data_IF_342051834481
#
_entry.id   IF_342051834481
#
_cell.length_a   1.000
_cell.length_b   1.000
_cell.length_c   1.000
_cell.angle_alpha   90.00
_cell.angle_beta   90.00
_cell.angle_gamma   90.00
#
_symmetry.space_group_name_H-M   'P 1'
#
loop_
_entity.id
_entity.type
_entity.pdbx_description
1 polymer ?
#
# COMPACT_ATOMS: atom_id res chain seq x y z
N UNK A 1 9.95 25.16 8.93
CA UNK A 1 10.05 23.97 9.37
C UNK A 1 9.30 23.25 9.84
N UNK A 2 7.76 23.61 10.03
CA UNK A 2 6.65 23.06 10.69
C UNK A 2 6.51 21.97 9.51
N UNK A 3 6.04 22.07 8.52
CA UNK A 3 5.95 21.44 7.30
C UNK A 3 7.05 19.83 7.26
N UNK A 4 8.30 20.35 7.12
CA UNK A 4 9.73 19.21 7.95
C UNK A 4 8.96 18.26 8.60
N UNK A 5 8.77 18.80 9.58
CA UNK A 5 8.40 17.87 11.39
C UNK A 5 7.86 16.98 10.58
N UNK A 6 5.99 17.22 10.00
CA UNK A 6 5.21 16.88 9.85
C UNK A 6 5.40 15.53 8.44
N UNK A 7 6.03 15.97 7.72
CA UNK A 7 6.80 14.95 6.70
C UNK A 7 7.10 13.70 7.26
N UNK A 8 8.40 14.44 8.15
CA UNK A 8 9.37 13.61 8.64
C UNK A 8 8.64 12.85 9.75
N UNK A 9 7.63 12.97 10.89
CA UNK A 9 6.77 12.15 11.29
C UNK A 9 5.72 11.18 11.07
N UNK A 10 5.41 11.97 9.30
CA UNK A 10 4.70 10.90 8.59
C UNK A 10 5.50 9.93 8.52
N UNK A 11 6.79 9.95 7.70
CA UNK A 11 7.52 8.79 7.19
C UNK A 11 7.94 7.89 8.64
N UNK A 12 7.95 8.42 9.50
CA UNK A 12 8.72 7.54 11.05
C UNK A 12 7.68 6.39 11.14
N UNK A 13 6.77 6.75 11.20
CA UNK A 13 5.83 5.55 11.99
C UNK A 13 5.74 4.52 10.72
N UNK A 14 5.02 4.52 9.29
CA UNK A 14 5.44 3.51 8.75
C UNK A 14 6.99 3.43 8.56
N UNK A 15 8.20 3.46 8.23
CA UNK A 15 9.53 2.87 8.71
C UNK A 15 9.57 2.28 10.19
N UNK A 16 8.58 2.97 11.18
CA UNK A 16 8.29 1.91 12.62
C UNK A 16 7.82 0.57 12.81
N UNK A 17 7.39 0.35 11.89
CA UNK A 17 5.74 -0.47 11.80
C UNK A 17 6.53 -1.22 10.85
N UNK A 18 7.24 -1.10 9.76
CA UNK A 18 7.87 -2.25 8.68
C UNK A 18 9.38 -2.54 9.35
N UNK A 19 10.28 -1.75 10.40
CA UNK A 19 11.20 -2.07 11.66
C UNK A 19 10.45 -3.25 12.35
N UNK A 20 9.48 -2.75 12.50
CA UNK A 20 8.76 -4.07 13.75
C UNK A 20 8.45 -5.42 12.74
N UNK A 21 7.85 -5.01 11.85
CA UNK A 21 7.42 -6.07 11.22
C UNK A 21 8.88 -7.19 10.89
N UNK A 22 9.68 -6.71 10.45
CA UNK A 22 11.09 -7.38 9.93
C UNK A 22 11.75 -7.43 11.13
N UNK A 23 12.04 -6.72 12.33
CA UNK A 23 12.07 -7.59 13.88
C UNK A 23 12.11 -8.62 14.07
N UNK A 24 10.32 -9.01 13.86
CA UNK A 24 9.59 -10.21 14.55
C UNK A 24 9.75 -11.10 13.16
N UNK A 25 9.77 -10.92 12.33
CA UNK A 25 10.29 -11.83 11.16
C UNK A 25 11.28 -12.56 11.18
N UNK A 26 12.46 -11.67 11.31
CA UNK A 26 13.99 -11.87 11.63
C UNK A 26 14.36 -12.81 13.12
N UNK A 27 13.69 -12.28 14.36
CA UNK A 27 13.66 -13.17 15.35
C UNK A 27 13.59 -14.60 15.44
N UNK A 28 12.86 -15.43 14.98
CA UNK A 28 12.48 -16.57 14.55
C UNK A 28 13.51 -17.77 13.65
N UNK A 29 14.44 -15.98 12.88
CA UNK A 29 15.31 -17.42 11.92
C UNK A 29 16.53 -16.98 12.12
N UNK A 30 16.98 -17.49 13.64
CA UNK A 30 18.56 -17.77 13.97
C UNK A 30 18.56 -19.00 13.82
N UNK A 31 19.42 -19.95 13.06
CA UNK A 31 19.98 -20.74 12.90
C UNK A 31 20.19 -21.70 11.69
N UNK A 32 20.36 -21.46 10.26
CA UNK A 32 20.27 -21.61 9.28
C UNK A 32 21.26 -21.18 8.41
N UNK A 33 22.43 -21.60 8.06
CA UNK A 33 23.29 -21.10 6.67
C UNK A 33 22.29 -20.51 5.62
N UNK A 34 22.82 -19.03 5.12
CA UNK A 34 22.16 -18.78 3.82
C UNK A 34 21.99 -19.62 2.63
N UNK A 35 22.61 -20.82 2.30
CA UNK A 35 22.76 -21.61 0.91
C UNK A 35 21.85 -22.76 1.17
N UNK A 36 21.24 -22.87 1.95
CA UNK A 36 20.26 -24.34 2.12
C UNK A 36 18.84 -23.86 2.39
N UNK A 37 18.62 -22.41 2.77
CA UNK A 37 17.15 -21.03 2.51
C UNK A 37 16.58 -21.46 1.44
N UNK A 38 15.58 -21.93 1.23
CA UNK A 38 14.41 -22.05 0.05
C UNK A 38 14.28 -20.62 -0.13
N UNK A 39 14.09 -19.76 1.19
CA UNK A 39 13.70 -18.28 1.40
C UNK A 39 14.88 -17.45 1.66
N UNK A 40 15.52 -17.83 0.61
CA UNK A 40 16.70 -16.29 1.06
C UNK A 40 16.30 -15.10 0.04
N UNK A 41 15.67 -15.26 -0.61
CA UNK A 41 14.79 -13.85 -1.65
C UNK A 41 13.82 -12.72 -0.39
N UNK A 42 13.39 -13.48 0.79
CA UNK A 42 12.83 -13.07 2.15
C UNK A 42 13.78 -12.19 2.39
N UNK A 43 15.10 -12.13 2.56
CA UNK A 43 16.38 -11.14 3.30
C UNK A 43 16.33 -10.03 2.40
N UNK A 44 16.49 -9.26 2.92
CA UNK A 44 16.93 -8.19 2.63
C UNK A 44 18.17 -7.42 2.22
N UNK A 45 19.24 -8.39 3.00
CA UNK A 45 20.58 -8.48 2.95
C UNK A 45 21.31 -9.56 3.72
N UNK A 46 21.68 -9.74 2.23
CA UNK A 46 22.39 -11.35 2.43
C UNK A 46 23.64 -11.42 3.60
N UNK A 47 24.29 -10.51 3.97
CA UNK A 47 25.42 -10.42 5.13
C UNK A 47 25.06 -8.91 5.20
N UNK A 48 26.28 -8.62 6.48
CA UNK A 48 25.88 -7.42 7.29
C UNK A 48 26.77 -6.20 6.47
N UNK A 49 27.68 -6.41 6.38
CA UNK A 49 28.68 -5.74 5.08
C UNK A 49 27.63 -5.63 4.11
N UNK A 50 26.72 -6.30 3.01
CA UNK A 50 25.80 -5.99 2.06
C UNK A 50 24.68 -4.94 2.59
N UNK A 51 24.09 -5.48 3.66
CA UNK A 51 23.42 -4.05 4.46
C UNK A 51 24.01 -2.94 4.58
N UNK A 52 25.32 -2.98 5.33
CA UNK A 52 26.06 -1.46 5.73
C UNK A 52 25.90 -0.51 3.99
N UNK A 53 26.60 -1.76 2.95
CA UNK A 53 26.58 -0.70 1.79
C UNK A 53 25.36 -0.33 1.25
N UNK A 54 24.66 -1.28 0.92
CA UNK A 54 23.17 -0.40 1.05
C UNK A 54 22.79 0.58 1.83
N UNK A 55 23.06 0.30 3.16
CA UNK A 55 22.88 2.04 3.77
C UNK A 55 23.43 2.98 3.43
N UNK A 56 24.58 2.59 3.38
CA UNK A 56 25.68 3.69 2.72
C UNK A 56 25.13 4.20 1.33
N UNK A 57 24.53 3.51 0.47
CA UNK A 57 24.20 3.84 -0.97
C UNK A 57 22.80 4.88 -0.66
N UNK A 58 22.02 4.31 -0.07
CA UNK A 58 20.62 5.03 0.40
C UNK A 58 20.87 6.53 0.93
N UNK A 59 22.12 6.56 2.23
CA UNK A 59 22.38 7.62 2.87
C UNK A 59 23.05 8.68 1.31
N UNK A 60 23.88 8.47 0.88
CA UNK A 60 24.57 8.95 -0.32
C UNK A 60 23.40 9.75 -1.11
N UNK A 61 22.22 8.59 -1.58
CA UNK A 61 20.99 9.57 -2.24
C UNK A 61 20.28 10.48 -1.31
N UNK A 62 20.09 10.10 -0.36
CA UNK A 62 19.41 11.31 1.23
C UNK A 62 20.54 12.62 0.73
N UNK A 63 21.51 12.60 1.24
CA UNK A 63 22.55 13.40 1.17
C UNK A 63 22.53 14.32 -0.16
N UNK A 64 22.57 13.76 -1.50
CA UNK A 64 22.55 13.87 -2.77
C UNK A 64 21.02 14.89 -2.77
N UNK A 65 20.19 14.02 -2.22
CA UNK A 65 19.17 15.29 -2.35
C UNK A 65 18.94 16.26 -1.51
N UNK A 66 19.64 16.27 -0.11
CA UNK A 66 19.47 17.51 1.06
C UNK A 66 20.24 18.33 0.36
N UNK A 67 21.54 18.00 -0.50
CA UNK A 67 22.48 19.02 -0.91
C UNK A 67 21.51 19.75 -2.17
N UNK A 68 21.09 19.28 -3.16
CA UNK A 68 20.42 20.10 -3.63
C UNK A 68 19.45 20.58 -3.72
N UNK A 69 18.22 20.46 -2.50
CA UNK A 69 17.46 21.40 -2.05
C UNK A 69 18.62 22.53 -1.45
N UNK A 70 19.55 22.39 -1.06
CA UNK A 70 20.12 23.46 -0.15
C UNK A 70 21.12 24.57 -1.39
N UNK A 71 21.66 23.74 -2.70
CA UNK A 71 22.01 24.60 -3.86
C UNK A 71 20.55 25.55 -4.38
N UNK A 72 19.90 24.74 -4.27
CA UNK A 72 18.59 25.18 -5.11
C UNK A 72 17.98 26.15 -4.01
N UNK A 73 18.07 26.06 -2.85
CA UNK A 73 18.15 27.42 -1.88
C UNK A 73 18.92 29.14 -2.10
N UNK A 74 20.04 28.43 -2.25
CA UNK A 74 21.14 29.32 -2.26
C UNK A 74 21.16 30.03 -3.78
N UNK A 75 20.91 29.26 -4.39
CA UNK A 75 20.58 30.08 -5.75
C UNK A 75 19.37 31.07 -6.63
N UNK A 76 18.26 31.11 -5.08
CA UNK A 76 17.02 31.64 -5.31
C UNK A 76 16.38 30.70 -6.11
N UNK A 77 16.27 29.16 -5.38
CA UNK A 77 15.03 28.46 -6.19
C UNK A 77 14.58 28.03 -7.54
N UNK A 78 15.83 27.61 -8.27
CA UNK A 78 15.26 28.38 -10.23
C UNK A 78 14.63 26.63 -10.52
N UNK A 79 14.86 25.61 -9.40
CA UNK A 79 13.78 24.39 -9.79
C UNK A 79 12.93 24.35 -8.49
N UNK A 80 11.72 23.69 -8.90
CA UNK A 80 11.08 23.11 -7.80
C UNK A 80 11.30 22.22 -6.96
N UNK A 81 10.90 22.16 -5.83
CA UNK A 81 11.68 21.19 -4.92
C UNK A 81 10.82 19.83 -5.13
N UNK A 82 9.56 19.78 -5.87
CA UNK A 82 9.15 18.47 -6.80
C UNK A 82 10.30 17.86 -7.54
N UNK A 83 10.68 18.75 -8.46
CA UNK A 83 11.73 18.17 -9.49
C UNK A 83 13.04 17.72 -8.77
N UNK A 84 13.54 18.14 -7.73
CA UNK A 84 14.67 17.41 -7.08
C UNK A 84 14.29 16.33 -6.37
N UNK A 85 13.11 15.94 -5.58
CA UNK A 85 12.62 14.42 -5.14
C UNK A 85 12.17 13.65 -6.11
N UNK A 86 12.07 13.88 -8.00
CA UNK A 86 11.78 13.22 -8.64
C UNK A 86 13.28 12.80 -9.06
N UNK A 87 14.54 13.69 -9.47
CA UNK A 87 15.81 13.44 -9.68
C UNK A 87 16.49 12.23 -8.84
N UNK A 88 16.28 13.08 -7.73
CA UNK A 88 16.93 11.75 -6.76
C UNK A 88 16.30 10.67 -6.77
N UNK A 89 15.06 10.73 -6.12
CA UNK A 89 14.48 9.21 -6.85
C UNK A 89 14.71 8.46 -8.04
N UNK A 90 14.69 9.01 -8.95
CA UNK A 90 14.72 8.76 -10.56
C UNK A 90 16.55 8.00 -10.32
N UNK A 91 17.22 8.94 -10.10
CA UNK A 91 18.89 8.14 -9.82
C UNK A 91 18.88 7.08 -9.45
N UNK A 92 18.22 7.42 -7.87
CA UNK A 92 18.22 6.24 -6.58
C UNK A 92 17.41 4.75 -7.31
N UNK A 93 16.81 5.04 -8.05
CA UNK A 93 15.82 3.94 -9.10
C UNK A 93 16.87 3.39 -9.60
N UNK A 94 17.56 3.92 -10.78
CA UNK A 94 18.53 3.40 -11.60
C UNK A 94 19.79 2.77 -11.02
N UNK A 95 20.40 3.20 -9.82
CA UNK A 95 21.64 2.78 -9.13
C UNK A 95 21.35 1.59 -8.33
N UNK A 96 19.84 1.45 -7.89
CA UNK A 96 19.35 0.18 -7.35
C UNK A 96 19.15 -0.90 -8.15
N UNK A 97 18.43 -0.42 -9.76
CA UNK A 97 18.85 -1.72 -10.61
C UNK A 97 20.05 -2.04 -11.02
N UNK A 98 20.71 -1.05 -11.26
CA UNK A 98 22.17 -1.41 -11.34
C UNK A 98 23.37 -2.08 -10.47
N UNK A 99 23.33 -2.10 -9.67
CA UNK A 99 24.36 -1.92 -7.96
C UNK A 99 23.31 -3.08 -7.42
N UNK A 100 22.24 -3.36 -7.92
CA UNK A 100 21.11 -4.84 -6.96
C UNK A 100 20.73 -4.33 -5.46
N UNK A 101 20.84 -2.98 -5.09
CA UNK A 101 20.37 -2.81 -3.76
C UNK A 101 18.95 -2.07 -3.62
N UNK A 102 18.52 -2.83 -2.15
CA UNK A 102 17.23 -3.62 -1.99
C UNK A 102 16.29 -1.84 -1.14
N UNK A 103 17.35 -1.68 -0.24
CA UNK A 103 17.27 -0.30 0.65
C UNK A 103 17.15 0.72 -0.98
N UNK A 104 17.76 1.32 -1.37
CA UNK A 104 17.98 2.33 -2.62
C UNK A 104 16.16 2.15 -3.18
N UNK A 105 16.02 0.49 -3.47
CA UNK A 105 14.59 0.37 -4.44
C UNK A 105 13.58 0.88 -3.79
N UNK A 106 13.25 0.20 -2.36
CA UNK A 106 12.43 0.66 -1.46
C UNK A 106 12.41 2.19 -0.97
N UNK A 107 13.51 3.09 -0.69
CA UNK A 107 12.98 4.72 -0.35
C UNK A 107 12.66 5.07 -2.51
N UNK A 108 13.34 4.80 -3.09
CA UNK A 108 13.17 5.40 -4.63
C UNK A 108 11.50 4.86 -5.14
N UNK A 109 10.81 3.90 -5.41
CA UNK A 109 9.91 3.93 -5.11
C UNK A 109 8.68 4.51 -4.44
N UNK A 110 9.23 4.45 -2.77
CA UNK A 110 8.45 5.83 -2.41
C UNK A 110 8.72 6.85 -2.60
N UNK A 111 9.20 7.21 -2.98
CA UNK A 111 10.03 8.81 -3.24
C UNK A 111 9.61 9.36 -4.74
N UNK A 112 9.05 8.13 -5.62
CA UNK A 112 8.52 8.59 -6.92
C UNK A 112 6.98 8.69 -6.59
N UNK A 113 6.34 7.92 -6.29
CA UNK A 113 5.27 7.93 -5.63
C UNK A 113 4.57 9.21 -5.00
N UNK A 114 5.66 9.22 -4.27
CA UNK A 114 5.40 10.73 -3.32
C UNK A 114 5.43 11.91 -4.17
N UNK A 115 6.50 11.97 -5.02
CA UNK A 115 6.86 12.54 -6.24
C UNK A 115 5.56 13.21 -6.86
N UNK A 116 5.03 11.83 -7.45
CA UNK A 116 4.10 11.95 -8.47
C UNK A 116 2.15 12.54 -8.01
N UNK A 117 2.67 11.98 -6.47
CA UNK A 117 1.31 13.13 -5.55
C UNK A 117 1.27 14.19 -5.42
N UNK A 118 2.32 14.73 -4.85
CA UNK A 118 2.45 16.21 -4.87
C UNK A 118 3.11 16.99 -6.19
N UNK A 119 2.77 16.52 -7.23
CA UNK A 119 3.23 17.01 -8.20
C UNK A 119 1.62 17.05 -9.29
N UNK A 120 1.00 15.93 -9.01
CA UNK A 120 -0.37 15.84 -8.94
C UNK A 120 -1.43 16.85 -8.31
N UNK A 121 -1.11 17.08 -6.64
CA UNK A 121 -1.55 18.22 -6.04
C UNK A 121 -1.39 19.38 -6.85
N UNK A 122 -0.23 19.85 -7.49
CA UNK A 122 0.81 21.08 -7.95
C UNK A 122 -1.19 21.41 -8.82
N UNK A 123 -0.92 20.32 -10.37
CA UNK A 123 -1.62 20.44 -11.39
C UNK A 123 -3.09 20.34 -10.94
N UNK A 124 -3.73 20.50 -9.59
CA UNK A 124 -4.92 21.07 -9.28
C UNK A 124 -5.01 22.03 -8.63
N UNK A 125 -4.04 22.37 -8.24
CA UNK A 125 -3.58 23.52 -7.26
C UNK A 125 -4.13 24.99 -8.13
N UNK A 126 -5.03 25.66 -7.30
CA UNK A 126 -5.99 27.01 -8.03
C UNK A 126 -6.61 26.93 -9.09
N UNK A 127 -6.93 24.99 -9.55
CA UNK A 127 -8.25 24.83 -10.01
C UNK A 127 -9.29 23.85 -9.63
N UNK A 128 -10.57 24.23 -9.64
CA UNK A 128 -11.75 23.46 -8.95
C UNK A 128 -11.62 21.57 -9.52
N UNK A 129 -10.69 20.66 -9.45
CA UNK A 129 -10.49 19.68 -10.08
C UNK A 129 -10.96 19.12 -8.38
N UNK A 130 -11.45 17.83 -8.85
CA UNK A 130 -11.71 17.14 -8.17
C UNK A 130 -10.17 16.33 -7.31
N UNK A 131 -10.11 15.88 -6.44
CA UNK A 131 -9.34 15.42 -5.66
C UNK A 131 -9.08 13.79 -5.23
N UNK A 132 -10.19 13.38 -5.87
CA UNK A 132 -10.14 12.13 -6.09
C UNK A 132 -9.61 11.51 -7.31
N UNK A 133 -9.26 12.30 -8.42
CA UNK A 133 -8.49 11.77 -9.26
C UNK A 133 -6.74 11.29 -8.98
N UNK A 134 -6.40 12.52 -8.29
CA UNK A 134 -5.33 12.42 -7.45
C UNK A 134 -4.98 10.73 -6.55
N UNK A 135 -6.16 10.70 -5.96
CA UNK A 135 -5.92 9.02 -5.23
C UNK A 135 -6.12 7.87 -6.25
N UNK A 136 -7.00 8.27 -7.18
CA UNK A 136 -7.00 7.02 -8.54
C UNK A 136 -5.57 6.80 -8.80
N UNK A 137 -4.99 7.68 -9.34
CA UNK A 137 -3.57 7.32 -9.61
C UNK A 137 -2.64 7.07 -8.64
N UNK A 138 -2.72 7.26 -7.19
CA UNK A 138 -1.88 6.64 -6.46
C UNK A 138 -2.21 5.25 -6.18
N UNK A 139 -3.44 4.88 -6.28
CA UNK A 139 -4.18 3.35 -6.68
C UNK A 139 -3.49 2.56 -7.25
N UNK A 140 -3.87 3.58 -8.88
CA UNK A 140 -3.35 2.80 -10.09
C UNK A 140 -1.73 2.47 -9.91
N UNK A 141 -0.76 3.63 -9.12
CA UNK A 141 0.62 2.98 -9.05
C UNK A 141 0.70 2.02 -8.12
N UNK A 142 0.43 1.84 -7.14
CA UNK A 142 0.32 0.52 -6.17
C UNK A 142 -0.24 -0.79 -7.09
N UNK A 143 -1.12 -0.87 -7.48
CA UNK A 143 -1.76 -1.60 -8.72
C UNK A 143 -0.80 -2.09 -9.42
N UNK A 144 -0.17 -1.37 -10.57
CA UNK A 144 1.10 -1.25 -11.16
C UNK A 144 1.98 -1.65 -10.37
N UNK A 145 2.86 -1.80 -9.67
CA UNK A 145 4.06 -2.41 -8.43
C UNK A 145 3.27 -3.42 -8.12
N UNK A 146 2.12 -4.22 -7.70
CA UNK A 146 2.07 -5.30 -7.79
C UNK A 146 2.06 -5.82 -9.31
N UNK A 147 1.32 -5.55 -9.79
CA UNK A 147 1.81 -6.36 -10.96
C UNK A 147 3.14 -6.50 -11.76
N UNK A 148 3.83 -5.11 -11.90
CA UNK A 148 5.36 -5.66 -11.86
C UNK A 148 5.90 -6.75 -11.49
N UNK A 149 5.62 -6.43 -9.56
CA UNK A 149 6.35 -7.40 -8.71
C UNK A 149 5.94 -8.89 -9.30
N UNK A 150 4.69 -9.21 -9.53
CA UNK A 150 4.74 -10.56 -10.64
C UNK A 150 5.74 -10.90 -11.91
N UNK A 151 6.21 -9.76 -12.78
CA UNK A 151 6.67 -9.80 -13.90
C UNK A 151 8.08 -10.47 -13.31
N UNK A 152 8.77 -9.19 -12.54
CA UNK A 152 10.20 -9.60 -11.81
C UNK A 152 10.54 -10.61 -11.32
N UNK A 153 9.22 -11.73 -10.60
CA UNK A 153 9.28 -12.88 -10.12
C UNK A 153 10.08 -13.98 -11.53
N UNK A 154 9.42 -14.13 -12.91
CA UNK A 154 10.15 -14.49 -14.29
C UNK A 154 11.35 -15.03 -13.80
N UNK A 155 12.31 -13.55 -13.34
CA UNK A 155 13.66 -13.78 -13.34
C UNK A 155 14.38 -14.43 -12.08
N UNK A 156 15.11 -15.18 -12.04
CA UNK A 156 15.67 -15.44 -10.35
C UNK A 156 16.91 -14.38 -9.46
N UNK A 157 17.16 -13.59 -10.55
CA UNK A 157 17.99 -12.61 -10.69
C UNK A 157 17.30 -11.16 -9.82
N UNK A 158 16.06 -11.73 -10.20
CA UNK A 158 15.11 -9.89 -10.04
C UNK A 158 14.27 -10.39 -8.56
N UNK A 159 14.22 -11.80 -7.97
CA UNK A 159 12.90 -12.35 -6.95
C UNK A 159 12.99 -11.26 -5.98
N UNK A 160 14.06 -10.83 -5.46
CA UNK A 160 14.05 -9.66 -4.68
C UNK A 160 13.61 -8.40 -4.66
N UNK A 161 13.44 -8.30 -5.68
CA UNK A 161 12.71 -7.14 -6.32
C UNK A 161 11.84 -6.97 -6.85
N UNK A 162 11.00 -8.43 -7.07
CA UNK A 162 9.57 -8.45 -7.03
C UNK A 162 9.67 -9.00 -5.72
N UNK A 163 9.44 -9.03 -4.95
CA UNK A 163 8.84 -8.91 -3.13
C UNK A 163 8.94 -7.47 -2.67
N UNK A 164 9.51 -6.30 -3.39
CA UNK A 164 9.56 -5.05 -2.68
C UNK A 164 8.37 -4.42 -3.79
N UNK A 165 8.17 -4.95 -5.31
CA UNK A 165 7.37 -4.15 -5.97
C UNK A 165 5.82 -5.06 -5.05
N UNK A 166 5.83 -6.53 -4.95
CA UNK A 166 4.56 -7.22 -4.03
C UNK A 166 3.98 -6.27 -2.54
N UNK A 167 5.00 -6.43 -2.00
CA UNK A 167 4.73 -5.42 -0.76
C UNK A 167 4.52 -4.39 -0.55
N UNK A 168 5.01 -3.63 -1.35
CA UNK A 168 4.72 -2.03 -1.51
C UNK A 168 3.21 -1.87 -2.06
N UNK A 169 2.87 -2.79 -3.28
CA UNK A 169 1.42 -2.52 -3.80
C UNK A 169 0.65 -3.06 -3.48
N UNK A 170 0.98 -4.52 -2.66
CA UNK A 170 -0.04 -5.06 -1.68
C UNK A 170 -0.73 -4.04 -0.04
N UNK A 171 0.46 -3.49 0.54
CA UNK A 171 0.44 -2.80 1.43
C UNK A 171 -0.19 -1.48 1.27
N UNK A 172 0.13 -0.43 -0.36
CA UNK A 172 -0.82 0.49 -0.43
C UNK A 172 -2.08 0.54 -0.82
N UNK A 173 -2.61 -1.11 -1.61
CA UNK A 173 -4.01 -1.00 -1.67
C UNK A 173 -4.67 -1.64 -0.86
N UNK A 174 -4.23 -2.40 0.15
CA UNK A 174 -5.28 -2.62 1.49
C UNK A 174 -5.05 -1.37 2.00
N UNK A 175 -3.68 -0.67 2.64
CA UNK A 175 -4.08 0.32 3.23
C UNK A 175 -5.09 1.79 2.69
N UNK A 176 -5.15 1.98 1.47
CA UNK A 176 -6.12 2.68 0.84
C UNK A 176 -8.02 1.63 0.46
N UNK A 177 -7.87 0.83 0.81
CA UNK A 177 -9.53 0.01 0.89
C UNK A 177 -9.57 -0.03 2.35
N UNK A 178 -8.20 -0.38 2.93
CA UNK A 178 -8.87 -0.11 4.73
C UNK A 178 -9.28 1.17 4.70
N UNK A 179 -8.63 2.31 4.76
CA UNK A 179 -9.10 3.64 4.83
C UNK A 179 -10.41 4.05 4.30
N UNK A 180 -11.09 3.25 3.13
CA UNK A 180 -12.24 4.43 2.84
C UNK A 180 -13.13 3.10 3.24
N UNK A 181 -13.03 1.73 3.70
CA UNK A 181 -13.60 1.00 4.44
C UNK A 181 -14.37 1.49 5.90
N UNK A 182 -13.37 2.46 6.26
CA UNK A 182 -13.60 3.25 7.74
C UNK A 182 -14.44 4.59 7.64
N UNK A 183 -15.48 5.16 8.37
CA UNK A 183 -16.32 6.47 8.96
C UNK A 183 -15.41 7.59 8.13
N UNK A 184 -14.34 8.08 8.72
CA UNK A 184 -13.74 8.31 7.72
C UNK A 184 -13.34 8.80 7.08
N UNK A 185 -12.88 7.71 6.27
CA UNK A 185 -12.84 7.39 4.62
C UNK A 185 -13.51 7.71 3.56
N UNK A 186 -14.91 7.58 4.34
CA UNK A 186 -16.28 7.70 3.22
C UNK A 186 -16.47 8.93 3.45
N UNK A 187 -16.37 9.63 4.72
CA UNK A 187 -16.28 11.37 4.35
C UNK A 187 -15.04 12.06 3.44
N UNK A 188 -13.98 11.52 3.34
CA UNK A 188 -13.23 11.82 2.37
C UNK A 188 -13.28 11.50 1.03
N UNK A 189 -13.93 10.53 0.96
CA UNK A 189 -14.68 10.09 -0.81
C UNK A 189 -15.81 11.16 -1.21
N UNK A 190 -16.05 11.57 -0.14
CA UNK A 190 -17.21 12.85 -0.63
C UNK A 190 -16.98 14.04 -0.79
N UNK A 191 -15.91 14.36 0.27
CA UNK A 191 -15.09 15.60 -0.38
C UNK A 191 -14.45 15.42 -1.39
N UNK A 192 -13.37 14.35 -1.71
CA UNK A 192 -12.86 14.45 -2.71
C UNK A 192 -13.51 14.58 -4.11
N UNK A 193 -15.14 14.35 -4.13
CA UNK A 193 -15.79 14.11 -5.24
C UNK A 193 -16.26 15.35 -6.07
N UNK A 194 -16.06 16.77 -4.69
CA UNK A 194 -15.98 17.80 -4.88
C UNK A 194 -15.69 18.72 -6.28
N UNK A 195 -15.89 19.07 -6.66
CA UNK A 195 -15.33 20.18 -7.85
C UNK A 195 -15.47 19.58 -9.53
N UNK A 196 -15.19 19.93 -10.59
CA UNK A 196 -14.90 19.74 -12.13
C UNK A 196 -13.89 18.00 -11.85
N UNK A 197 -14.10 17.78 -13.37
CA UNK A 197 -13.58 16.59 -13.69
C UNK A 197 -12.01 16.97 -13.79
N UNK A 198 -11.35 15.68 -13.71
CA UNK A 198 -9.98 15.78 -13.86
C UNK A 198 -9.68 15.97 -15.03
N UNK A 199 -10.50 15.92 -16.10
CA UNK A 199 -10.23 16.43 -17.96
C UNK A 199 -9.72 18.15 -17.67
N UNK A 200 -9.64 18.72 -16.47
CA UNK A 200 -9.61 20.05 -16.48
C UNK A 200 -8.00 20.35 -16.38
N UNK A 201 -7.30 19.05 -16.33
CA UNK A 201 -6.22 19.48 -16.35
C UNK A 201 -5.50 18.52 -17.15
N UNK A 202 -4.58 18.52 -18.40
CA UNK A 202 -4.17 17.69 -19.04
C UNK A 202 -3.30 16.92 -18.88
N UNK A 203 -2.10 17.32 -18.04
CA UNK A 203 -0.93 16.95 -17.22
C UNK A 203 -1.84 15.15 -16.64
N UNK A 204 -2.50 15.64 -15.48
CA UNK A 204 -3.51 14.88 -14.22
C UNK A 204 -4.11 13.66 -15.50
N UNK A 205 -4.57 13.84 -16.53
CA UNK A 205 -5.65 13.10 -17.43
C UNK A 205 -4.85 12.63 -18.31
N UNK A 206 -3.47 12.75 -18.90
CA UNK A 206 -2.55 12.25 -19.31
C UNK A 206 -2.01 11.16 -18.37
N UNK A 207 -1.48 11.66 -17.20
CA UNK A 207 -0.97 11.19 -16.71
C UNK A 207 -2.09 9.67 -15.33
N UNK A 208 -3.10 9.79 -15.42
CA UNK A 208 -3.86 8.60 -15.09
C UNK A 208 -4.25 7.83 -16.51
N UNK A 209 -3.93 7.81 -17.74
CA UNK A 209 -4.13 7.33 -19.14
C UNK A 209 -2.67 6.39 -19.44
N UNK A 210 -1.70 6.81 -18.89
CA UNK A 210 -0.31 6.50 -19.18
C UNK A 210 -0.80 5.30 -18.40
N UNK A 211 -0.58 5.36 -16.62
CA UNK A 211 -0.39 4.34 -15.66
C UNK A 211 -1.67 3.49 -15.85
N UNK A 212 -3.01 3.88 -16.48
CA UNK A 212 -4.19 2.67 -16.61
C UNK A 212 -3.80 1.98 -17.82
N UNK A 213 -3.11 2.13 -18.92
CA UNK A 213 -2.14 1.63 -20.38
C UNK A 213 -1.20 0.77 -19.48
N UNK A 214 -0.58 1.26 -18.87
CA UNK A 214 0.63 0.59 -18.28
C UNK A 214 0.51 -0.88 -17.24
N UNK A 215 -0.57 -0.22 -16.65
CA UNK A 215 -1.09 -1.66 -15.45
C UNK A 215 -1.86 -2.58 -16.68
N UNK A 216 -2.78 -2.12 -17.33
CA UNK A 216 -3.22 -3.66 -18.41
C UNK A 216 -2.63 -3.85 -19.12
N UNK A 217 -1.52 -3.41 -19.98
CA UNK A 217 -0.20 -4.25 -20.65
C UNK A 217 0.58 -4.73 -19.18
N UNK A 218 0.99 -4.29 -18.27
CA UNK A 218 1.70 -5.20 -17.80
C UNK A 218 0.88 -6.30 -16.96
N UNK A 219 0.02 -6.32 -16.40
CA UNK A 219 -1.37 -7.31 -16.12
C UNK A 219 -1.75 -8.47 -17.33
N UNK A 220 -1.63 -8.09 -18.41
CA UNK A 220 -1.97 -9.13 -19.47
C UNK A 220 -0.97 -9.87 -19.59
N UNK A 221 0.35 -8.83 -20.04
CA UNK A 221 1.49 -9.54 -19.73
C UNK A 221 1.90 -11.04 -19.04
N UNK A 222 1.58 -10.21 -17.29
CA UNK A 222 1.89 -11.40 -16.43
C UNK A 222 0.91 -12.26 -17.02
N UNK A 223 0.01 -12.14 -17.16
CA UNK A 223 -1.18 -13.09 -17.07
C UNK A 223 -0.39 -14.41 -18.71
N UNK A 224 -0.65 -13.91 -19.21
CA UNK A 224 0.15 -14.06 -20.92
C UNK A 224 1.24 -15.40 -20.45
N UNK A 225 1.96 -14.86 -19.53
CA UNK A 225 3.09 -15.48 -18.98
C UNK A 225 3.19 -16.21 -18.00
N UNK A 226 1.58 -16.86 -17.02
CA UNK A 226 1.06 -17.32 -16.29
C UNK A 226 1.42 -17.07 -14.95
N UNK A 227 2.44 -15.74 -14.92
CA UNK A 227 2.50 -15.44 -14.08
C UNK A 227 1.60 -15.19 -12.59
N UNK A 228 -0.16 -14.80 -13.47
CA UNK A 228 -0.74 -14.41 -12.37
C UNK A 228 -2.02 -15.53 -12.54
N UNK A 229 -2.72 -15.99 -11.79
CA UNK A 229 -3.74 -16.80 -11.31
C UNK A 229 -5.25 -15.65 -12.17
N UNK A 230 -6.19 -16.45 -12.40
CA UNK A 230 -7.37 -16.19 -13.26
C UNK A 230 -8.29 -14.87 -12.12
N UNK A 231 -8.00 -15.54 -10.76
CA UNK A 231 -8.68 -15.15 -9.64
C UNK A 231 -7.93 -13.62 -9.44
N UNK A 232 -6.72 -13.89 -9.52
CA UNK A 232 -5.44 -12.47 -8.82
C UNK A 232 -5.60 -11.15 -10.28
N UNK A 233 -6.49 -11.85 -11.20
CA UNK A 233 -6.69 -10.97 -12.60
C UNK A 233 -7.74 -10.54 -12.65
N UNK A 234 -8.86 -11.10 -12.12
CA UNK A 234 -10.14 -10.44 -11.66
C UNK A 234 -10.11 -9.56 -10.47
N UNK A 235 -9.25 -9.60 -9.57
CA UNK A 235 -9.17 -8.71 -8.70
C UNK A 235 -8.66 -7.72 -8.84
N UNK A 236 -7.49 -7.70 -9.77
CA UNK A 236 -6.94 -6.34 -10.43
C UNK A 236 -7.69 -5.62 -10.98
N UNK A 237 -8.08 -6.38 -11.98
CA UNK A 237 -9.42 -5.77 -12.96
C UNK A 237 -10.44 -4.41 -12.12
N UNK A 238 -10.93 -5.40 -11.16
CA UNK A 238 -12.35 -5.16 -10.15
C UNK A 238 -11.88 -3.91 -9.53
N UNK A 239 -10.28 -3.78 -8.63
CA UNK A 239 -9.75 -2.96 -8.37
C UNK A 239 -9.71 -1.82 -8.91
N UNK A 240 -9.18 -1.88 -10.12
CA UNK A 240 -8.73 -0.64 -11.18
C UNK A 240 -9.86 -0.06 -11.48
N UNK A 241 -11.19 -0.82 -11.67
CA UNK A 241 -12.44 0.14 -12.25
C UNK A 241 -12.73 0.06 -10.62
N UNK A 242 -12.92 -0.23 -9.70
CA UNK A 242 -13.42 0.44 -8.09
C UNK A 242 -12.74 1.70 -8.03
N UNK A 243 -11.15 1.69 -8.27
CA UNK A 243 -10.01 3.34 -8.13
C UNK A 243 -10.49 4.17 -9.30
N UNK A 244 -10.91 3.59 -10.37
CA UNK A 244 -10.99 3.93 -11.38
C UNK A 244 -12.44 5.20 -11.87
N UNK A 245 -12.87 4.50 -11.13
CA UNK A 245 -14.64 5.15 -10.78
C UNK A 245 -14.90 5.91 -9.25
N UNK A 246 -13.92 5.95 -9.04
CA UNK A 246 -13.69 6.94 -7.70
C UNK A 246 -13.16 8.40 -8.24
N UNK A 247 -12.57 8.22 -9.29
CA UNK A 247 -11.98 9.55 -10.10
C UNK A 247 -13.40 10.03 -10.83
N UNK A 248 -13.98 9.47 -11.09
CA UNK A 248 -15.28 9.97 -12.01
C UNK A 248 -16.50 10.48 -11.26
N UNK A 249 -16.44 10.02 -10.21
CA UNK A 249 -17.60 10.04 -8.79
C UNK A 249 -18.44 11.43 -8.79
N UNK A 250 -19.13 11.41 -9.37
CA UNK A 250 -20.03 12.94 -9.43
C UNK A 250 -20.10 13.39 -7.55
N UNK A 251 -20.17 14.76 -7.64
CA UNK A 251 -20.70 15.39 -6.41
C UNK A 251 -21.87 14.58 -5.45
N UNK A 252 -21.64 14.22 -4.44
CA UNK A 252 -22.53 13.51 -3.64
C UNK A 252 -22.27 13.89 -2.38
N UNK A 253 -23.72 13.37 -1.03
CA UNK A 253 -23.45 13.79 0.22
C UNK A 253 -23.42 12.17 1.02
N UNK A 254 -22.38 12.28 1.67
CA UNK A 254 -21.92 10.57 2.39
C UNK A 254 -22.81 10.92 3.64
N UNK A 255 -22.90 12.06 3.94
CA UNK A 255 -23.49 11.92 5.44
C UNK A 255 -24.98 12.32 4.98
N UNK A 256 -25.99 12.41 5.74
CA UNK A 256 -27.26 13.00 5.88
C UNK A 256 -27.09 14.37 6.51
N UNK A 257 -27.15 15.46 5.96
CA UNK A 257 -27.31 16.90 5.77
C UNK A 257 -27.97 17.56 7.06
N UNK A 258 -28.27 16.98 8.53
CA UNK A 258 -29.32 17.59 9.43
C UNK A 258 -28.71 18.63 9.67
N UNK A 259 -29.65 20.00 9.81
CA UNK A 259 -29.70 21.36 9.38
C UNK A 259 -28.37 21.59 10.23
N UNK A 260 -27.72 22.75 9.62
CA UNK A 260 -26.89 24.12 9.72
C UNK A 260 -27.29 24.47 11.02
N UNK A 261 -26.78 24.48 12.48
CA UNK A 261 -25.80 25.84 12.60
C UNK A 261 -24.58 26.02 13.91
N UNK A 262 -24.52 24.67 14.83
CA UNK A 262 -23.51 24.80 15.84
C UNK A 262 -22.39 23.51 16.32
N UNK A 263 -22.81 22.35 15.71
CA UNK A 263 -21.88 21.56 15.88
C UNK A 263 -20.92 21.09 14.41
N UNK A 264 -19.88 21.23 14.10
CA UNK A 264 -19.31 21.01 12.98
C UNK A 264 -18.30 20.52 13.13
N UNK A 265 -18.11 19.94 14.33
CA UNK A 265 -16.58 18.99 14.44
C UNK A 265 -16.85 17.38 14.70
N UNK A 266 -18.18 17.24 15.48
CA UNK A 266 -18.91 15.90 15.01
C UNK A 266 -20.28 15.73 13.87
N UNK A 267 -19.95 16.30 12.22
CA UNK A 267 -20.84 16.07 11.58
C UNK A 267 -21.42 15.12 11.15
N UNK A 268 -22.57 14.91 11.10
CA UNK A 268 -24.16 13.60 10.78
C UNK A 268 -22.96 12.40 11.44
N UNK A 269 -23.76 11.62 12.05
CA UNK A 269 -23.37 10.61 12.26
C UNK A 269 -24.32 9.20 11.89
N UNK A 270 -24.83 9.85 10.62
CA UNK A 270 -25.63 9.01 10.51
C UNK A 270 -25.33 9.01 8.63
N UNK A 271 -25.30 7.86 7.85
CA UNK A 271 -24.94 7.55 6.79
C UNK A 271 -25.89 7.78 5.33
N UNK A 272 -25.90 8.67 4.05
CA UNK A 272 -26.57 8.84 3.50
C UNK A 272 -26.94 7.67 2.63
N UNK A 273 -28.15 7.25 2.55
CA UNK A 273 -28.19 5.99 1.12
C UNK A 273 -26.67 5.77 0.33
N UNK A 274 -26.57 6.84 -0.03
CA UNK A 274 -24.91 6.70 -1.21
C UNK A 274 -23.98 6.78 0.03
N UNK A 275 -23.82 7.15 1.05
CA UNK A 275 -22.50 6.67 1.90
C UNK A 275 -22.58 5.56 2.38
N UNK A 276 -23.90 4.63 2.67
CA UNK A 276 -23.81 3.79 2.79
C UNK A 276 -23.85 2.12 1.76
N UNK A 277 -23.59 2.83 0.51
CA UNK A 277 -23.43 1.99 -0.69
C UNK A 277 -22.01 2.18 -0.97
N UNK A 278 -21.60 2.79 -0.29
CA UNK A 278 -20.21 3.09 -0.99
C UNK A 278 -18.97 2.44 0.37
N UNK A 279 -19.68 2.60 1.60
CA UNK A 279 -18.90 2.07 2.66
C UNK A 279 -19.18 -0.10 2.51
N UNK A 280 -20.72 0.13 2.15
CA UNK A 280 -20.46 -1.50 2.07
C UNK A 280 -19.84 -2.33 0.94
N UNK A 281 -19.44 -1.37 -0.18
CA UNK A 281 -18.62 -1.53 -1.79
C UNK A 281 -17.11 -2.02 -0.99
N UNK A 282 -16.91 -0.92 -0.56
CA UNK A 282 -15.26 -0.83 0.18
C UNK A 282 -14.97 -1.91 1.40
N UNK A 283 -16.16 -2.09 2.39
CA UNK A 283 -15.85 -3.06 3.44
C UNK A 283 -16.10 -4.59 2.82
N UNK A 284 -16.39 -4.65 1.60
CA UNK A 284 -16.52 -6.05 0.90
C UNK A 284 -15.42 -6.29 0.01
N UNK A 285 -14.76 -5.00 -0.53
CA UNK A 285 -13.62 -4.85 -1.30
C UNK A 285 -12.50 -5.48 -0.58
N UNK A 286 -12.02 -4.89 0.86
CA UNK A 286 -10.93 -5.14 1.56
C UNK A 286 -11.13 -6.52 2.22
N UNK A 287 -12.75 -7.15 2.36
CA UNK A 287 -12.57 -8.40 2.87
C UNK A 287 -12.18 -9.53 1.54
N UNK A 288 -12.55 -9.66 0.53
CA UNK A 288 -12.39 -10.02 -0.71
C UNK A 288 -11.12 -10.20 -0.90
N UNK A 289 -10.47 -8.54 -0.83
CA UNK A 289 -9.01 -8.69 -1.17
C UNK A 289 -8.47 -9.78 -0.11
N UNK A 290 -7.94 -9.23 0.93
CA UNK A 290 -7.74 -9.97 2.07
C UNK A 290 -7.56 -11.72 1.79
N UNK A 291 -8.89 -12.16 1.67
CA UNK A 291 -9.14 -13.43 1.41
C UNK A 291 -8.60 -13.86 -0.03
N UNK A 292 -8.44 -13.00 -0.82
CA UNK A 292 -7.81 -13.35 -2.35
C UNK A 292 -6.47 -13.69 -2.25
N UNK A 293 -5.25 -12.79 -0.80
CA UNK A 293 -4.16 -12.57 -0.69
C UNK A 293 -3.76 -13.68 -0.33
N UNK A 294 -4.62 -14.22 1.01
CA UNK A 294 -4.38 -15.91 1.55
C UNK A 294 -4.50 -16.76 0.73
N UNK A 295 -5.35 -16.56 -0.18
CA UNK A 295 -5.75 -17.82 -1.03
C UNK A 295 -4.55 -17.90 -2.23
N UNK A 296 -4.60 -16.97 -2.59
CA UNK A 296 -2.68 -16.70 -3.73
C UNK A 296 -1.87 -17.11 -2.76
N UNK A 297 -1.51 -16.76 -1.46
CA UNK A 297 -0.23 -17.40 -0.82
C UNK A 297 -0.98 -18.84 -0.33
N UNK A 298 -1.55 -19.66 -0.63
CA UNK A 298 -2.06 -20.85 -0.24
C UNK A 298 -1.51 -21.68 -1.35
N UNK A 299 -1.94 -20.94 -3.05
CA UNK A 299 -1.92 -21.39 -4.26
C UNK A 299 -0.59 -21.74 -4.74
N UNK A 300 -0.12 -20.32 -3.96
CA UNK A 300 1.41 -20.19 -4.76
C UNK A 300 2.48 -20.87 -3.78
N UNK A 301 2.41 -21.32 -2.41
CA UNK A 301 2.90 -21.82 -1.31
C UNK A 301 3.67 -21.32 -0.64
N UNK A 302 3.19 -19.92 -0.46
CA UNK A 302 4.19 -18.40 -0.25
C UNK A 302 3.87 -18.42 0.95
N UNK A 303 4.29 -18.63 2.55
CA UNK A 303 4.19 -18.29 3.75
C UNK A 303 4.19 -16.65 4.17
N UNK A 304 4.62 -15.93 3.59
CA UNK A 304 5.48 -14.41 3.44
C UNK A 304 4.10 -13.87 3.45
N UNK A 305 3.01 -14.29 1.85
CA UNK A 305 2.03 -13.40 1.51
C UNK A 305 0.60 -13.96 2.72
N UNK A 306 0.56 -15.40 3.24
CA UNK A 306 -0.15 -15.86 4.27
C UNK A 306 -0.35 -15.01 5.71
N UNK A 307 0.81 -14.99 5.86
CA UNK A 307 1.80 -14.12 7.12
C UNK A 307 0.83 -12.78 6.96
N UNK A 308 1.20 -11.89 6.27
CA UNK A 308 0.82 -10.36 5.88
C UNK A 308 -0.63 -10.41 5.90
N UNK A 309 -1.37 -11.25 4.99
CA UNK A 309 -2.84 -10.87 4.66
C UNK A 309 -3.35 -11.11 6.26
N UNK A 310 -2.60 -12.39 7.00
CA UNK A 310 -3.80 -13.01 8.44
C UNK A 310 -3.40 -11.68 9.19
N UNK A 311 -2.47 -11.09 9.03
CA UNK A 311 -1.71 -9.47 9.84
C UNK A 311 -2.66 -8.29 9.34
N UNK A 312 -3.24 -8.65 8.14
CA UNK A 312 -4.25 -7.47 8.05
C UNK A 312 -5.71 -7.72 8.26
N UNK A 313 -6.00 -8.76 8.35
CA UNK A 313 -7.40 -9.25 8.56
C UNK A 313 -7.70 -9.16 10.19
N UNK A 314 -6.20 -9.66 10.73
CA UNK A 314 -6.41 -9.15 12.18
C UNK A 314 -6.71 -7.48 12.47
N UNK A 315 -5.42 -6.79 11.90
CA UNK A 315 -5.58 -5.69 12.19
C UNK A 315 -7.20 -4.73 11.66
N UNK A 316 -7.70 -5.44 10.36
CA UNK A 316 -9.15 -5.31 10.32
C UNK A 316 -10.33 -5.38 11.30
N UNK A 317 -10.46 -6.89 11.77
CA UNK A 317 -10.92 -7.24 13.02
C UNK A 317 -10.81 -6.06 14.10
N UNK A 318 -10.09 -5.61 14.12
CA UNK A 318 -9.59 -4.88 15.41
C UNK A 318 -10.02 -3.72 15.01
N UNK A 319 -10.00 -3.33 13.58
CA UNK A 319 -10.56 -1.61 14.05
C UNK A 319 -12.32 -1.90 13.52
N UNK A 320 -12.53 -2.66 12.75
CA UNK A 320 -14.48 -3.32 12.70
C UNK A 320 -14.95 -3.48 14.22
N UNK A 321 -14.01 -3.87 14.92
CA UNK A 321 -14.71 -3.90 16.34
C UNK A 321 -14.33 -2.85 16.76
N UNK A 322 -13.49 -2.32 17.60
CA UNK A 322 -13.39 -0.24 17.83
C UNK A 322 -14.09 0.30 17.02
N UNK A 323 -15.14 0.49 15.66
CA UNK A 323 -15.83 1.08 15.44
C UNK A 323 -17.11 1.08 15.32
N UNK A 324 -17.49 -0.39 15.58
CA UNK A 324 -18.76 -0.98 15.83
C UNK A 324 -18.85 -0.55 17.40
N UNK A 325 -18.24 -1.27 18.78
CA UNK A 325 -19.06 -1.71 19.12
C UNK A 325 -18.61 -0.56 20.47
N UNK A 326 -17.35 0.30 20.39
CA UNK A 326 -17.36 1.43 21.21
C UNK A 326 -17.90 2.38 21.68
N UNK A 327 -19.10 2.26 20.67
CA UNK A 327 -20.27 3.75 20.59
C UNK A 327 -21.67 2.63 21.74
N UNK A 328 -21.85 1.47 21.09
CA UNK A 328 -22.68 0.78 21.85
C UNK A 328 -23.05 0.37 22.76
N UNK A 329 -21.75 -0.16 23.51
CA UNK A 329 -21.40 -0.99 25.16
C UNK A 329 -21.17 0.24 25.53
N UNK A 330 -21.25 0.13 26.87
CA UNK A 330 -20.56 0.50 28.11
C UNK A 330 -18.70 -0.04 28.30
N UNK A 331 -17.63 0.82 28.74
CA UNK A 331 -16.54 1.17 28.14
C UNK A 331 -15.87 -0.90 28.71
N UNK A 332 -16.55 -0.81 30.27
CA UNK A 332 -16.40 -2.32 30.97
C UNK A 332 -16.19 -3.25 30.41
N UNK A 333 -17.67 -3.45 29.19
CA UNK A 333 -18.26 -4.93 29.18
C UNK A 333 -17.28 -4.52 27.38
N UNK A 334 -17.08 -3.65 26.98
CA UNK A 334 -16.57 -3.19 25.44
C UNK A 334 -15.09 -4.35 25.43
N UNK A 335 -14.11 -3.61 27.06
CA UNK A 335 -13.21 -3.86 27.13
C UNK A 335 -12.66 -5.27 27.30
N UNK A 336 -14.38 -5.82 28.42
CA UNK A 336 -13.95 -8.00 28.16
C UNK A 336 -14.16 -8.25 26.86
N UNK A 337 -15.15 -7.81 25.90
CA UNK A 337 -15.28 -8.29 24.93
C UNK A 337 -14.64 -8.54 23.92
N UNK A 338 -13.76 -7.22 23.93
CA UNK A 338 -12.54 -7.01 23.53
C UNK A 338 -11.42 -8.36 23.28
N UNK A 339 -10.90 -8.10 24.64
CA UNK A 339 -10.15 -9.28 24.65
C UNK A 339 -10.56 -10.54 24.63
N UNK A 340 -11.67 -11.01 24.75
CA UNK A 340 -12.04 -12.46 24.25
C UNK A 340 -11.74 -12.74 22.60
N UNK A 341 -12.78 -11.53 22.11
CA UNK A 341 -12.27 -11.18 20.93
C UNK A 341 -11.36 -11.52 19.86
N UNK A 342 -10.28 -10.96 20.13
CA UNK A 342 -9.20 -10.91 19.82
C UNK A 342 -8.25 -12.18 20.25
N UNK A 343 -8.42 -13.01 21.49
CA UNK A 343 -8.17 -13.66 22.00
C UNK A 343 -8.52 -15.05 21.12
N UNK A 344 -9.98 -15.14 20.95
CA UNK A 344 -10.36 -16.05 19.44
C UNK A 344 -10.53 -15.63 18.41
N UNK A 345 -9.79 -14.91 18.14
CA UNK A 345 -9.70 -14.53 16.42
C UNK A 345 -8.60 -15.14 16.34
N UNK A 346 -7.39 -14.41 17.33
CA UNK A 346 -6.13 -14.76 16.71
C UNK A 346 -6.04 -16.25 17.24
N UNK A 347 -6.64 -16.83 17.78
CA UNK A 347 -6.21 -18.38 18.00
C UNK A 347 -6.98 -18.95 16.62
N UNK A 348 -7.95 -19.06 15.99
CA UNK A 348 -8.33 -19.16 15.03
C UNK A 348 -7.53 -18.79 13.94
N UNK A 349 -6.96 -17.73 13.96
CA UNK A 349 -5.88 -17.41 12.86
C UNK A 349 -4.71 -18.24 12.23
N UNK A 350 -4.00 -18.45 14.12
CA UNK A 350 -2.71 -18.99 14.62
C UNK A 350 -3.04 -20.37 13.99
N UNK A 351 -4.13 -20.92 14.58
CA UNK A 351 -4.60 -22.87 13.95
C UNK A 351 -4.62 -22.64 12.52
N UNK A 352 -5.51 -21.77 12.11
CA UNK A 352 -6.11 -22.07 10.96
C UNK A 352 -4.37 -21.59 9.32
N UNK A 353 -3.67 -20.77 10.03
CA UNK A 353 -2.42 -20.40 9.38
C UNK A 353 -1.14 -22.04 9.66
N UNK A 354 -0.93 -22.79 10.75
CA UNK A 354 -0.80 -23.94 10.96
C UNK A 354 -1.08 -24.83 10.65
N UNK A 355 -2.71 -25.08 9.97
CA UNK A 355 -3.30 -26.27 9.27
C UNK A 355 -2.61 -25.86 7.53
N UNK A 356 -2.58 -24.88 6.92
CA UNK A 356 -2.04 -24.30 6.00
C UNK A 356 -0.59 -24.43 5.69
N UNK A 357 0.27 -24.15 6.46
CA UNK A 357 1.86 -24.32 6.78
C UNK A 357 2.18 -26.11 7.03
N UNK A 358 1.69 -26.56 7.68
CA UNK A 358 1.50 -28.00 7.57
C UNK A 358 1.61 -28.60 5.99
N UNK A 359 0.12 -28.27 5.94
CA UNK A 359 -0.30 -29.04 4.71
C UNK A 359 1.41 -28.75 3.53
N UNK A 360 1.21 -27.41 3.25
CA UNK A 360 2.67 -27.08 2.02
C UNK A 360 3.86 -28.03 2.23
N UNK A 361 4.15 -28.34 4.35
CA UNK A 361 5.21 -28.83 4.13
C UNK A 361 5.42 -30.09 3.99
N UNK A 362 4.01 -30.99 4.05
CA UNK A 362 4.09 -32.22 3.72
C UNK A 362 3.84 -32.43 2.39
N UNK A 363 3.17 -32.16 1.46
CA UNK A 363 3.90 -32.17 0.00
C UNK A 363 4.87 -31.77 -0.40
N UNK A 364 5.77 -30.56 0.18
CA UNK A 364 6.94 -30.30 -0.24
C UNK A 364 7.97 -31.23 0.33
N UNK A 365 7.64 -32.84 1.14
CA UNK A 365 8.56 -33.52 1.45
C UNK A 365 8.17 -34.74 0.40
N UNK A 366 6.80 -35.02 0.07
CA UNK A 366 6.43 -35.97 -0.80
C UNK A 366 7.20 -35.73 -1.95
N UNK A 367 7.43 -34.58 -2.61
CA UNK A 367 8.14 -34.51 -4.15
C UNK A 367 9.32 -34.67 -4.13
N UNK A 368 10.28 -35.02 -2.72
CA UNK A 368 11.48 -34.93 -2.72
C UNK A 368 11.71 -36.68 -2.56
N UNK A 369 10.74 -37.68 -2.41
CA UNK A 369 10.85 -38.94 -2.58
C UNK A 369 10.38 -39.21 -3.90
#
# INVERSE_FOLDING_TARGET
>A
MYIFYRIFSFLLWPILIIGLIVFFIRRRHKKLHPSQNKEWYLQFALSKEDAVSQLFLLLSFFFLGVTLLAFNRDFGEPVSWRAIVFITSSAGLISAYYLKTIYTLVFSLVGLTGWWGAQAAQWIDGKNIKTSALFAGLSLIALIFYSLGHLHEKQMKFKRFALVYLVLGIIAVTGALFFFSTKPGIGVIGKMAKGSSFFGSWQLTLSLFVFLISLVGATLYAAAQKLLSSFELLAVFALTCLFGTTALLPAQTMFVQTGQYYYSYYGGNELSSTGVLWALIYNFAIFFELLGLIFSGYLRRETWLINLSALFLFLLVIVKYFDWFFTFLDKSIFFIGAGILLFVVGWFMEKGRRYMISNIKAQAQQIQQ
#
